data_IF_479360572147
#
_entry.id   IF_479360572147
#
_cell.length_a   1.000
_cell.length_b   1.000
_cell.length_c   1.000
_cell.angle_alpha   90.00
_cell.angle_beta   90.00
_cell.angle_gamma   90.00
#
_symmetry.space_group_name_H-M   'P 1'
#
loop_
_entity.id
_entity.type
_entity.pdbx_description
1 polymer ?
#
# COMPACT_ATOMS: atom_id res chain seq x y z
N UNK A 1 39.15 -69.38 14.28
CA UNK A 1 40.02 -68.56 14.43
C UNK A 1 39.72 -67.06 13.39
N UNK A 2 40.17 -66.09 13.96
CA UNK A 2 40.25 -64.15 14.09
C UNK A 2 38.32 -63.92 14.01
N UNK A 3 38.32 -63.12 15.26
CA UNK A 3 39.44 -62.60 16.11
C UNK A 3 37.87 -61.45 16.92
N UNK A 4 37.57 -61.89 18.26
CA UNK A 4 37.18 -60.91 18.99
C UNK A 4 38.03 -60.00 19.58
N UNK A 5 37.01 -58.73 19.43
CA UNK A 5 37.50 -57.36 20.53
C UNK A 5 36.80 -56.63 21.07
N UNK A 6 35.63 -56.41 22.20
CA UNK A 6 35.19 -55.41 22.93
C UNK A 6 36.02 -54.97 23.52
N UNK A 7 36.25 -53.62 23.69
CA UNK A 7 36.22 -52.84 24.94
C UNK A 7 36.19 -51.25 24.53
N UNK A 8 35.34 -50.74 25.01
CA UNK A 8 35.34 -49.52 26.21
C UNK A 8 36.14 -48.61 26.02
N UNK A 9 36.34 -47.22 26.68
CA UNK A 9 35.36 -46.50 26.58
C UNK A 9 35.92 -44.98 26.50
N UNK A 10 35.17 -44.03 26.84
CA UNK A 10 35.20 -42.56 26.90
C UNK A 10 36.05 -41.52 26.35
N UNK A 11 35.95 -40.11 25.83
CA UNK A 11 35.82 -38.61 25.84
C UNK A 11 34.65 -37.83 24.86
N UNK A 12 34.30 -37.10 25.96
CA UNK A 12 33.90 -35.72 25.52
C UNK A 12 33.07 -35.71 24.05
N UNK A 13 31.30 -35.61 24.28
CA UNK A 13 30.85 -34.23 24.65
C UNK A 13 30.68 -33.29 23.49
N UNK A 14 29.78 -33.59 22.48
CA UNK A 14 28.74 -31.60 22.02
C UNK A 14 27.87 -32.21 21.07
N UNK A 15 26.83 -32.65 22.38
CA UNK A 15 25.60 -31.55 21.93
C UNK A 15 25.76 -30.32 21.11
N UNK A 16 25.12 -30.67 20.03
CA UNK A 16 23.99 -29.27 19.96
C UNK A 16 22.73 -29.94 18.93
N UNK A 17 21.94 -30.54 19.99
CA UNK A 17 20.43 -30.33 19.53
C UNK A 17 20.43 -28.98 19.06
N UNK A 18 20.59 -28.60 17.71
CA UNK A 18 19.88 -27.49 16.84
C UNK A 18 18.80 -27.70 15.99
N UNK A 19 17.63 -28.22 16.87
CA UNK A 19 15.91 -28.12 16.16
C UNK A 19 16.00 -26.55 16.36
N UNK A 20 16.78 -25.83 15.57
CA UNK A 20 15.87 -24.63 15.85
C UNK A 20 14.53 -24.75 15.37
N UNK A 21 13.52 -24.79 16.07
CA UNK A 21 12.16 -24.56 15.50
C UNK A 21 12.54 -23.10 15.46
N UNK A 22 12.63 -22.38 13.76
CA UNK A 22 12.58 -21.44 13.52
C UNK A 22 11.30 -20.56 13.74
N UNK A 23 10.88 -20.44 14.94
CA UNK A 23 9.89 -19.34 14.82
C UNK A 23 10.60 -18.07 14.35
N UNK A 24 10.43 -18.05 13.00
CA UNK A 24 10.44 -16.50 12.44
C UNK A 24 9.60 -16.24 13.52
N UNK A 25 9.90 -15.05 14.13
CA UNK A 25 8.83 -14.10 14.74
C UNK A 25 8.15 -13.48 13.38
N UNK A 26 7.34 -13.80 13.29
CA UNK A 26 6.48 -13.38 12.26
C UNK A 26 6.62 -11.70 13.51
N UNK A 27 6.81 -10.92 13.09
CA UNK A 27 6.07 -9.56 13.37
C UNK A 27 4.71 -9.57 12.76
N UNK A 28 4.02 -10.03 13.64
CA UNK A 28 3.20 -9.72 13.40
C UNK A 28 2.52 -7.90 13.58
N UNK A 29 2.63 -7.31 12.21
CA UNK A 29 2.39 -5.72 12.32
C UNK A 29 0.71 -5.83 12.57
N UNK A 30 -0.04 -6.13 13.27
CA UNK A 30 -1.36 -6.06 13.86
C UNK A 30 -1.30 -5.00 13.07
N UNK A 31 -0.61 -4.06 12.28
CA UNK A 31 -1.04 -2.57 11.65
C UNK A 31 -2.43 -2.99 10.32
N UNK A 32 -3.45 -2.64 10.90
CA UNK A 32 -4.62 -2.54 9.51
C UNK A 32 -3.70 -1.80 8.56
N UNK A 33 -3.74 -2.14 7.18
CA UNK A 33 -3.21 -1.86 5.94
C UNK A 33 -4.25 -1.15 5.01
N UNK A 34 -4.42 -0.21 4.49
CA UNK A 34 -5.38 -0.08 3.89
C UNK A 34 -4.84 0.66 2.50
N UNK A 35 -4.92 0.00 1.06
CA UNK A 35 -5.03 0.49 -0.07
C UNK A 35 -5.69 0.95 -0.56
N UNK A 36 -5.55 2.11 -1.44
CA UNK A 36 -6.50 3.02 -2.17
C UNK A 36 -6.23 2.94 -3.05
N UNK A 37 -6.77 2.95 -4.46
CA UNK A 37 -6.02 3.29 -5.79
C UNK A 37 -7.11 4.09 -6.76
N UNK A 38 -6.94 4.27 -7.60
CA UNK A 38 -7.07 4.98 -8.53
C UNK A 38 -6.79 4.71 -10.12
N UNK A 39 -7.95 4.39 -11.13
CA UNK A 39 -7.53 3.58 -12.17
C UNK A 39 -7.86 4.38 -12.99
N UNK A 40 -7.69 4.88 -14.24
CA UNK A 40 -8.44 4.93 -15.63
C UNK A 40 -8.85 3.37 -16.66
N UNK A 41 -7.21 3.41 -16.23
CA UNK A 41 -6.22 2.22 -16.82
C UNK A 41 -5.89 0.62 -15.91
N UNK A 42 -6.06 -0.46 -16.33
CA UNK A 42 -5.31 -1.19 -15.64
C UNK A 42 -4.12 -1.18 -15.32
N UNK A 43 -3.44 -0.60 -15.09
CA UNK A 43 -1.83 -0.34 -14.91
C UNK A 43 -1.99 -0.16 -13.29
N UNK A 44 -2.51 0.98 -12.91
CA UNK A 44 -2.21 1.42 -11.58
C UNK A 44 -3.05 0.18 -10.75
N UNK A 45 -4.18 -0.52 -11.20
CA UNK A 45 -4.87 -1.70 -10.46
C UNK A 45 -3.41 -2.75 -10.07
N UNK A 46 -2.67 -2.71 -11.63
CA UNK A 46 -1.75 -4.16 -11.47
C UNK A 46 -0.81 -3.77 -10.03
N UNK A 47 -0.64 -2.71 -10.39
CA UNK A 47 0.91 -2.22 -9.47
C UNK A 47 -0.03 -2.20 -7.96
N UNK A 48 -0.96 -1.87 -7.44
CA UNK A 48 -1.94 -2.17 -6.18
C UNK A 48 -2.39 -3.47 -5.54
N UNK A 49 -2.15 -4.24 -6.53
CA UNK A 49 -2.41 -5.39 -6.41
C UNK A 49 -1.45 -6.79 -6.22
N UNK A 50 0.14 -5.53 -6.76
CA UNK A 50 1.83 -6.37 -6.28
C UNK A 50 1.34 -5.60 -4.74
N UNK A 51 1.34 -4.25 -4.97
CA UNK A 51 1.39 -3.91 -3.17
C UNK A 51 0.39 -4.90 -2.33
N UNK A 52 -0.33 -5.10 -2.59
CA UNK A 52 -1.71 -6.00 -1.74
C UNK A 52 -0.87 -7.20 -1.53
N UNK A 53 -0.34 -7.74 -2.47
CA UNK A 53 0.28 -9.10 -2.13
C UNK A 53 1.12 -8.84 -1.15
N UNK A 54 2.21 -8.32 -1.18
CA UNK A 54 3.57 -8.03 -0.74
C UNK A 54 2.89 -7.78 1.05
N UNK A 55 1.89 -6.51 1.13
CA UNK A 55 1.61 -6.47 2.12
C UNK A 55 0.30 -6.35 3.18
N UNK A 56 -0.92 -6.86 2.40
CA UNK A 56 -1.84 -7.56 2.70
C UNK A 56 -2.86 -6.55 3.15
N UNK A 57 -3.62 -6.78 3.91
CA UNK A 57 -4.72 -5.57 4.36
C UNK A 57 -5.31 -5.25 3.06
N UNK A 58 -6.70 -4.20 3.40
CA UNK A 58 -7.90 -3.90 2.80
C UNK A 58 -7.44 -3.04 1.48
N UNK A 59 -7.98 -3.94 0.00
CA UNK A 59 -7.70 -2.80 -1.02
C UNK A 59 -8.80 -2.54 -1.57
N UNK A 60 -8.98 -1.07 -2.11
CA UNK A 60 -10.12 -0.68 -2.19
C UNK A 60 -9.60 0.22 -3.15
N UNK A 61 -10.80 0.17 -4.53
CA UNK A 61 -10.75 0.77 -6.05
C UNK A 61 -11.82 2.53 -5.56
N UNK A 62 -10.75 3.60 -5.93
CA UNK A 62 -11.95 5.01 -5.76
C UNK A 62 -12.27 5.16 -7.07
N UNK A 63 -13.52 5.34 -6.73
CA UNK A 63 -14.67 5.16 -7.70
C UNK A 63 -15.25 7.21 -7.80
N UNK A 64 -15.52 7.53 -8.46
CA UNK A 64 -16.14 8.85 -8.93
C UNK A 64 -18.03 8.31 -8.47
N UNK A 65 -18.45 9.19 -8.08
CA UNK A 65 -20.54 9.17 -8.21
C UNK A 65 -20.29 9.22 -10.04
N UNK A 66 -20.21 10.22 -10.38
CA UNK A 66 -20.15 10.61 -11.50
C UNK A 66 -18.50 10.39 -12.30
N UNK A 67 -18.16 9.12 -13.51
CA UNK A 67 -17.33 8.51 -13.61
C UNK A 67 -16.77 9.82 -14.88
N UNK A 68 -15.82 9.61 -14.98
CA UNK A 68 -15.02 10.69 -16.00
C UNK A 68 -15.11 10.22 -17.52
N UNK A 69 -14.99 10.69 -18.81
CA UNK A 69 -15.46 10.33 -20.22
C UNK A 69 -13.79 8.56 -19.93
N UNK A 70 -14.76 7.89 -20.97
CA UNK A 70 -13.62 7.30 -21.62
C UNK A 70 -12.95 7.64 -22.18
N UNK A 71 -13.33 8.60 -23.19
CA UNK A 71 -12.19 9.25 -24.29
C UNK A 71 -11.34 10.00 -23.32
N UNK A 72 -10.17 10.06 -23.43
CA UNK A 72 -8.94 10.22 -23.32
C UNK A 72 -9.42 11.87 -23.50
N UNK A 73 -9.23 12.22 -24.64
CA UNK A 73 -9.12 13.50 -25.42
C UNK A 73 -10.54 14.52 -24.80
N UNK A 74 -11.85 13.71 -24.08
CA UNK A 74 -12.53 14.40 -23.48
C UNK A 74 -12.15 14.60 -22.11
N UNK A 75 -11.64 13.31 -21.37
CA UNK A 75 -11.00 13.49 -19.79
C UNK A 75 -9.80 14.61 -19.41
N UNK A 76 -9.21 15.10 -20.42
CA UNK A 76 -8.23 16.11 -20.44
C UNK A 76 -8.60 17.76 -20.62
N UNK A 77 -9.49 18.32 -21.04
CA UNK A 77 -10.23 19.33 -20.94
C UNK A 77 -10.73 19.14 -19.28
N UNK A 78 -12.01 17.82 -19.15
CA UNK A 78 -12.74 18.26 -17.71
C UNK A 78 -11.39 18.33 -16.26
N UNK A 79 -10.38 17.48 -16.49
CA UNK A 79 -9.17 17.42 -15.26
C UNK A 79 -8.84 18.97 -15.36
N UNK A 80 -8.28 19.56 -16.69
CA UNK A 80 -8.02 21.13 -16.65
C UNK A 80 -8.73 21.75 -15.75
N UNK A 81 -10.11 22.11 -16.25
CA UNK A 81 -10.92 22.52 -15.68
C UNK A 81 -11.23 22.66 -14.02
N UNK A 82 -11.16 21.34 -13.71
CA UNK A 82 -11.72 20.79 -12.41
C UNK A 82 -10.67 21.44 -11.21
N UNK A 83 -9.15 21.10 -11.93
CA UNK A 83 -8.16 21.75 -11.56
C UNK A 83 -7.74 22.91 -11.16
N UNK A 84 -8.08 23.69 -12.52
CA UNK A 84 -8.42 25.54 -12.11
C UNK A 84 -9.33 25.59 -11.52
N UNK A 85 -10.72 25.36 -11.22
CA UNK A 85 -11.68 25.68 -10.32
C UNK A 85 -11.50 25.09 -8.84
N UNK A 86 -10.04 24.32 -8.60
CA UNK A 86 -10.44 23.54 -7.52
C UNK A 86 -11.21 22.67 -6.98
N UNK A 87 -12.43 22.18 -8.21
CA UNK A 87 -13.56 21.12 -7.71
C UNK A 87 -13.35 19.78 -7.51
N UNK A 88 -13.63 19.40 -6.26
CA UNK A 88 -13.47 18.33 -5.50
C UNK A 88 -14.87 17.15 -6.39
N UNK A 89 -14.23 16.62 -7.12
CA UNK A 89 -15.67 15.46 -7.89
C UNK A 89 -16.14 15.00 -6.75
N UNK A 90 -17.53 14.19 -5.99
CA UNK A 90 -18.39 13.49 -4.99
C UNK A 90 -17.23 12.30 -5.75
N UNK A 91 -16.97 11.32 -4.46
CA UNK A 91 -16.99 10.15 -4.75
C UNK A 91 -18.13 9.00 -4.17
N UNK A 92 -17.97 8.15 -5.27
CA UNK A 92 -18.99 6.69 -4.74
C UNK A 92 -18.38 6.18 -4.12
N UNK A 93 -17.15 5.59 -3.83
CA UNK A 93 -16.64 5.08 -2.47
C UNK A 93 -16.28 5.88 -1.59
N UNK A 94 -17.14 5.03 -0.38
CA UNK A 94 -17.05 5.18 1.14
C UNK A 94 -15.74 3.95 1.64
N UNK A 95 -14.99 4.59 2.78
CA UNK A 95 -14.24 3.78 3.32
C UNK A 95 -14.49 4.19 4.89
N UNK A 96 -15.56 3.24 5.28
CA UNK A 96 -15.67 2.93 6.89
C UNK A 96 -14.67 3.29 7.65
N UNK A 97 -14.85 3.87 8.98
CA UNK A 97 -13.72 3.85 10.11
C UNK A 97 -12.86 4.17 9.59
N UNK A 98 -12.00 4.74 8.20
CA UNK A 98 -10.44 5.26 7.71
C UNK A 98 -9.47 5.12 9.31
N UNK A 99 -10.33 5.81 10.16
CA UNK A 99 -9.01 6.25 11.28
C UNK A 99 -8.89 4.40 12.23
N UNK A 100 -9.13 3.47 11.79
CA UNK A 100 -9.05 2.18 11.94
C UNK A 100 -7.58 1.53 11.67
N UNK A 101 -7.25 2.06 10.11
CA UNK A 101 -5.80 2.08 9.73
C UNK A 101 -4.57 2.75 10.26
N UNK A 102 -3.72 1.52 10.38
CA UNK A 102 -2.69 2.47 10.71
C UNK A 102 -1.85 2.76 9.57
N UNK A 103 -1.68 1.96 8.46
CA UNK A 103 -1.22 2.67 7.58
C UNK A 103 -2.09 3.04 5.99
N UNK A 104 -1.69 3.64 5.22
CA UNK A 104 -2.54 4.22 4.26
C UNK A 104 -1.86 4.27 2.82
N UNK A 105 -1.90 3.16 2.15
CA UNK A 105 -1.48 3.23 0.70
C UNK A 105 -2.37 4.12 -0.15
N UNK A 106 -1.85 5.30 -1.38
CA UNK A 106 -2.95 5.56 -2.14
C UNK A 106 -2.39 5.75 -3.28
N UNK A 107 -2.84 4.77 -4.29
CA UNK A 107 -1.84 5.02 -5.58
C UNK A 107 -2.71 5.08 -6.58
N UNK A 108 -2.22 5.88 -7.45
CA UNK A 108 -2.62 6.53 -8.43
C UNK A 108 -2.07 6.95 -10.09
N UNK A 109 -2.29 6.91 -10.90
CA UNK A 109 -2.03 7.58 -12.07
C UNK A 109 -1.84 9.45 -11.92
N UNK A 110 -0.61 9.20 -12.64
CA UNK A 110 0.00 10.62 -12.93
C UNK A 110 -1.58 11.42 -13.83
N UNK A 111 -1.35 12.54 -13.52
CA UNK A 111 -2.94 13.59 -14.55
C UNK A 111 -2.02 14.58 -14.57
N UNK A 112 -1.48 15.22 -16.01
CA UNK A 112 -1.16 16.33 -15.86
C UNK A 112 0.04 16.80 -14.80
N UNK A 113 0.84 15.41 -14.41
CA UNK A 113 1.97 16.48 -13.17
C UNK A 113 1.15 16.82 -12.13
N UNK A 114 0.01 16.59 -11.73
CA UNK A 114 -0.78 17.18 -10.66
C UNK A 114 -1.12 15.30 -10.21
N UNK A 115 -1.61 15.78 -8.98
CA UNK A 115 -2.61 15.00 -8.13
C UNK A 115 -3.99 14.94 -8.95
N UNK A 116 -4.80 14.11 -8.86
CA UNK A 116 -6.00 13.81 -9.56
C UNK A 116 -6.66 14.36 -9.08
N UNK A 117 -7.95 14.92 -9.36
CA UNK A 117 -8.87 15.61 -8.39
C UNK A 117 -10.02 15.17 -7.68
N UNK A 118 -9.97 13.61 -8.05
CA UNK A 118 -10.64 12.40 -6.86
C UNK A 118 -9.70 11.97 -6.14
N UNK A 119 -8.45 12.22 -5.64
CA UNK A 119 -7.41 11.56 -4.97
C UNK A 119 -7.83 13.09 -3.92
N UNK A 120 -7.65 14.67 -4.38
CA UNK A 120 -8.18 15.54 -3.70
C UNK A 120 -9.21 15.70 -3.25
N UNK A 121 -10.38 15.50 -3.62
CA UNK A 121 -11.50 14.37 -3.17
C UNK A 121 -11.31 13.80 -1.81
N UNK A 122 -10.71 12.49 -2.11
CA UNK A 122 -10.39 11.51 -1.00
C UNK A 122 -9.86 12.23 0.38
N UNK A 123 -8.58 12.83 0.37
CA UNK A 123 -7.73 13.80 0.88
C UNK A 123 -8.35 14.78 2.01
N UNK A 124 -9.87 15.66 1.26
CA UNK A 124 -10.76 16.08 2.01
C UNK A 124 -11.51 15.53 2.68
N UNK A 125 -12.63 14.41 2.01
CA UNK A 125 -13.37 13.82 2.74
C UNK A 125 -12.93 12.92 3.87
N UNK A 126 -11.74 12.60 4.01
CA UNK A 126 -11.62 11.64 5.33
C UNK A 126 -10.56 12.55 6.42
N UNK A 127 -10.16 13.79 6.21
CA UNK A 127 -9.08 14.12 6.44
C UNK A 127 -7.65 14.14 6.92
N UNK A 128 -7.46 13.17 5.44
CA UNK A 128 -6.31 12.22 5.73
C UNK A 128 -4.88 12.95 6.18
N UNK A 129 -4.77 13.99 6.29
CA UNK A 129 -3.57 14.84 6.94
C UNK A 129 -4.11 14.57 8.41
N UNK A 130 -5.34 14.65 9.03
CA UNK A 130 -5.28 14.49 10.30
C UNK A 130 -5.15 12.74 11.14
N UNK A 131 -5.77 12.34 10.16
CA UNK A 131 -4.82 11.23 10.14
C UNK A 131 -3.47 10.46 10.05
N UNK A 132 -2.56 11.27 9.02
CA UNK A 132 -1.06 11.49 9.52
C UNK A 132 -0.43 11.98 10.24
N UNK A 133 -1.39 13.08 10.91
CA UNK A 133 -0.48 13.45 12.16
C UNK A 133 -0.70 12.83 13.68
N UNK A 134 -1.89 12.10 13.42
CA UNK A 134 -2.45 11.57 14.99
C UNK A 134 -2.16 10.17 15.23
N UNK A 135 -1.18 9.49 13.35
CA UNK A 135 -0.60 8.25 13.50
C UNK A 135 0.56 8.12 12.42
N UNK A 136 1.10 7.74 13.63
CA UNK A 136 2.75 8.26 13.62
C UNK A 136 3.63 7.20 12.46
N UNK A 137 2.63 6.20 11.50
CA UNK A 137 3.03 4.85 10.39
C UNK A 137 2.66 5.51 9.05
N UNK A 138 2.84 6.59 8.47
CA UNK A 138 3.10 6.45 7.45
C UNK A 138 1.84 6.73 6.39
N UNK A 139 1.29 7.64 5.44
CA UNK A 139 0.72 7.47 3.95
C UNK A 139 1.33 7.65 3.31
N UNK A 140 1.32 7.03 2.46
CA UNK A 140 2.63 6.18 1.22
C UNK A 140 1.98 6.83 -0.29
N UNK A 141 1.91 7.66 -0.68
CA UNK A 141 1.42 8.34 -2.55
C UNK A 141 2.37 8.10 -2.99
N UNK A 142 2.15 6.74 -4.03
CA UNK A 142 2.62 6.31 -5.16
C UNK A 142 2.42 7.39 -6.19
N UNK A 143 3.46 7.92 -6.97
CA UNK A 143 3.78 8.88 -7.69
C UNK A 143 4.58 8.17 -9.20
N UNK A 144 4.01 8.38 -10.25
CA UNK A 144 5.09 8.02 -11.25
C UNK A 144 5.64 7.11 -12.64
N UNK A 145 5.94 7.18 -13.13
CA UNK A 145 6.31 5.54 -14.33
C UNK A 145 7.47 5.56 -13.66
N UNK A 146 7.82 3.99 -13.72
CA UNK A 146 9.02 3.32 -13.72
C UNK A 146 9.88 3.63 -13.01
N UNK A 147 10.51 4.61 -12.91
CA UNK A 147 11.85 5.45 -12.62
C UNK A 147 11.56 6.57 -11.52
N UNK A 148 10.36 6.64 -10.71
CA UNK A 148 10.62 7.74 -9.48
C UNK A 148 9.43 7.50 -8.67
N UNK A 149 9.54 6.80 -8.15
CA UNK A 149 8.90 6.00 -6.71
C UNK A 149 9.46 7.05 -5.39
N UNK A 150 8.88 8.38 -5.67
CA UNK A 150 9.10 9.07 -4.33
C UNK A 150 8.02 9.28 -3.37
N UNK A 151 8.33 8.84 -2.28
CA UNK A 151 7.89 8.95 -1.57
C UNK A 151 7.26 10.55 -0.61
N UNK A 152 6.32 10.98 -1.51
CA UNK A 152 6.72 12.69 -0.81
C UNK A 152 5.63 12.79 0.64
N UNK A 153 6.01 13.27 1.69
CA UNK A 153 4.82 13.53 2.53
C UNK A 153 4.11 14.90 1.49
N UNK A 154 2.88 14.79 1.42
CA UNK A 154 2.08 15.92 1.16
C UNK A 154 1.86 17.03 2.30
N UNK A 155 2.81 17.59 2.75
CA UNK A 155 1.52 19.19 3.32
C UNK A 155 0.91 19.94 2.49
N UNK A 156 -0.34 20.04 2.93
CA UNK A 156 -1.29 20.86 1.44
C UNK A 156 -0.84 21.72 1.86
#
# INVERSE_FOLDING_TARGET
MKNNLVFFLFFTTAICLFTGSSSAQALVTDKKVLIVYLFRTNNTKAIAEIIHKEVGGTLVALKLTNPYPENYTETVPQVVKENEKGYLPPLKTKIDSIAQYNVVFVRFPTWWMKLPPPIKSLLHLYDLKKVVAENKDTITLFYGRKKQQQIRYFSV
#
